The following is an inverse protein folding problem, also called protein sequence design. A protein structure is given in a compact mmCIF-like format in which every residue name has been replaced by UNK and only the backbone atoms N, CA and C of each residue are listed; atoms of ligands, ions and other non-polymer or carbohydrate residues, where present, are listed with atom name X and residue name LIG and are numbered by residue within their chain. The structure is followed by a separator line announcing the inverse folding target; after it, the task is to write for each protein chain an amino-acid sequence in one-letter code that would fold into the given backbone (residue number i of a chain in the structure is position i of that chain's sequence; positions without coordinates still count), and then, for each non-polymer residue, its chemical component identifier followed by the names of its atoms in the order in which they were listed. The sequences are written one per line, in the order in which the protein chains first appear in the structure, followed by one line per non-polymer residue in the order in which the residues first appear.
data_IF_068983771333
#
_entry.id   IF_068983771333
#
_cell.length_a   1.000
_cell.length_b   1.000
_cell.length_c   1.000
_cell.angle_alpha   90.00
_cell.angle_beta   90.00
_cell.angle_gamma   90.00
#
_symmetry.space_group_name_H-M   'P 1'
#
loop_
_entity.id
_entity.type
_entity.pdbx_description
1 polymer ?
#
# COMPACT_ATOMS: atom_id res chain seq x y z
N UNK A 1 -2.79 -5.23 -1.47
CA UNK A 1 -3.33 -3.60 -1.79
C UNK A 1 -1.76 -3.50 -2.48
N UNK A 2 -1.99 -2.52 -3.23
CA UNK A 2 -0.84 -1.38 -4.64
C UNK A 2 -1.10 -0.20 -3.99
N UNK A 3 0.10 0.56 -3.43
CA UNK A 3 -0.21 1.72 -2.75
C UNK A 3 1.15 2.48 -3.79
N UNK A 4 1.71 3.58 -3.76
CA UNK A 4 2.41 4.71 -4.45
C UNK A 4 2.02 6.09 -4.86
N UNK A 5 2.91 6.61 -5.65
CA UNK A 5 2.78 8.04 -6.52
C UNK A 5 1.36 7.31 -7.78
N UNK A 6 0.51 8.49 -7.35
CA UNK A 6 -0.71 8.21 -8.86
C UNK A 6 -0.04 9.04 -9.94
N UNK A 7 -0.17 8.80 -10.92
CA UNK A 7 0.09 9.21 -12.49
C UNK A 7 -1.57 10.03 -12.87
N UNK A 8 -2.46 10.42 -11.89
CA UNK A 8 -4.15 10.71 -12.52
C UNK A 8 -4.69 10.76 -11.50
N UNK A 9 -5.48 11.73 -11.12
CA UNK A 9 -6.05 12.14 -9.75
C UNK A 9 -7.78 11.29 -10.09
N UNK A 10 -7.07 9.69 -10.10
CA UNK A 10 -8.12 8.85 -9.59
C UNK A 10 -7.47 7.66 -8.80
N UNK A 11 -8.13 7.30 -7.41
CA UNK A 11 -7.67 5.74 -6.49
C UNK A 11 -8.03 5.06 -7.65
N UNK A 12 -7.39 4.01 -6.88
CA UNK A 12 -7.75 2.31 -6.86
C UNK A 12 -8.00 2.37 -5.40
N UNK A 13 -8.49 0.87 -4.96
CA UNK A 13 -9.64 0.87 -3.74
C UNK A 13 -8.33 0.83 -2.47
N UNK A 14 -7.00 0.79 -2.92
CA UNK A 14 -5.86 0.57 -1.69
C UNK A 14 -5.70 2.16 -1.40
N UNK A 15 -5.14 3.14 -2.33
CA UNK A 15 -5.14 4.70 -2.07
C UNK A 15 -6.34 5.10 -1.21
N UNK A 16 -7.79 4.74 -2.07
CA UNK A 16 -8.61 5.35 -1.42
C UNK A 16 -8.90 4.69 0.03
N UNK A 17 -8.64 3.98 0.19
CA UNK A 17 -8.39 3.01 1.92
C UNK A 17 -7.37 3.67 2.95
N UNK A 18 -5.92 4.20 2.40
CA UNK A 18 -5.30 4.73 2.96
C UNK A 18 -6.02 6.42 3.50
N UNK A 19 -6.30 7.08 1.96
CA UNK A 19 -7.20 8.22 2.16
C UNK A 19 -8.30 8.24 3.21
N UNK A 20 -8.77 7.24 3.11
CA UNK A 20 -10.15 6.88 4.47
C UNK A 20 -9.57 7.24 5.97
N UNK A 21 -8.64 6.63 6.03
CA UNK A 21 -7.67 6.73 7.07
C UNK A 21 -7.12 8.23 7.88
N UNK A 22 -6.54 8.77 6.44
CA UNK A 22 -6.52 10.28 6.55
C UNK A 22 -7.23 11.13 7.02
N UNK A 23 -8.81 11.03 6.53
CA UNK A 23 -9.82 11.57 6.84
C UNK A 23 -10.69 11.03 7.99
N UNK A 24 -9.66 10.43 9.07
CA UNK A 24 -10.45 9.83 10.23
C UNK A 24 -11.52 9.17 10.44
N UNK A 25 -11.68 7.76 9.52
CA UNK A 25 -12.34 6.95 9.46
C UNK A 25 -11.63 5.78 10.35
N UNK A 26 -12.80 5.81 11.34
CA UNK A 26 -12.72 4.89 12.71
C UNK A 26 -12.08 3.38 12.38
N UNK A 27 -12.67 2.53 11.05
CA UNK A 27 -13.20 1.30 11.76
C UNK A 27 -12.18 0.45 10.02
N UNK A 28 -11.08 0.01 10.59
CA UNK A 28 -10.39 -1.00 9.86
C UNK A 28 -9.53 -1.72 11.06
N UNK A 29 -9.96 -3.13 11.44
CA UNK A 29 -9.72 -4.21 11.72
C UNK A 29 -8.64 -5.00 10.97
N UNK A 30 -8.51 -4.69 9.94
CA UNK A 30 -8.09 -5.43 8.61
C UNK A 30 -6.15 -5.37 8.84
N UNK A 31 -6.11 -6.76 8.42
CA UNK A 31 -4.69 -7.01 7.89
C UNK A 31 -4.37 -7.04 6.41
N UNK A 32 -3.57 -6.72 5.79
CA UNK A 32 -3.09 -6.46 5.04
C UNK A 32 -1.66 -6.86 4.03
N UNK A 33 -1.52 -6.97 2.76
CA UNK A 33 -0.38 -7.76 2.33
C UNK A 33 -0.15 -6.45 1.11
N UNK A 34 1.17 -5.37 1.42
CA UNK A 34 1.21 -4.28 0.90
C UNK A 34 2.76 -4.35 -0.47
N UNK A 35 2.84 -3.78 -0.73
CA UNK A 35 3.48 -3.60 -2.32
C UNK A 35 3.02 -2.24 -2.72
N UNK A 36 4.87 -1.71 -3.15
CA UNK A 36 4.85 -0.69 -4.13
C UNK A 36 4.00 -0.79 -5.42
N UNK A 37 3.61 0.21 -6.11
CA UNK A 37 3.37 -0.02 -7.67
C UNK A 37 4.31 -0.02 -8.43
N UNK A 38 5.71 0.56 -7.93
CA UNK A 38 6.70 1.01 -8.76
C UNK A 38 7.54 -1.05 -9.02
N UNK A 39 7.09 -1.33 -7.84
CA UNK A 39 7.82 -2.65 -7.89
C UNK A 39 7.22 -4.01 -8.18
N UNK A 40 5.74 -3.88 -8.30
CA UNK A 40 4.72 -3.99 -9.32
C UNK A 40 5.06 -4.03 -10.59
N UNK A 41 5.33 -3.33 -10.77
CA UNK A 41 5.95 -2.31 -12.30
C UNK A 41 6.93 -3.07 -13.14
N UNK A 42 8.17 -2.73 -12.27
CA UNK A 42 9.53 -3.40 -12.08
C UNK A 42 9.11 -5.11 -12.01
N UNK A 43 8.96 -5.59 -11.17
CA UNK A 43 8.36 -7.21 -10.98
C UNK A 43 8.02 -7.50 -13.22
N UNK A 44 6.59 -6.88 -13.30
CA UNK A 44 6.36 -7.21 -14.85
C UNK A 44 7.55 -7.23 -15.34
N UNK A 45 8.13 -6.29 -15.76
CA UNK A 45 9.40 -6.08 -16.66
C UNK A 45 10.17 -7.20 -16.64
N UNK A 46 10.98 -7.61 -15.40
CA UNK A 46 11.53 -8.46 -15.22
C UNK A 46 10.85 -9.82 -15.39
N UNK A 47 10.27 -9.75 -14.96
CA UNK A 47 9.57 -11.27 -15.71
C UNK A 47 8.88 -11.65 -17.05
N UNK A 48 9.26 -10.34 -17.68
CA UNK A 48 8.67 -10.46 -19.55
C UNK A 48 10.25 -10.64 -20.30
N UNK A 49 11.12 -9.99 -19.69
CA UNK A 49 12.32 -9.77 -20.34
C UNK A 49 13.21 -10.59 -19.90
N UNK A 50 13.37 -11.38 -18.86
CA UNK A 50 14.56 -12.62 -18.17
C UNK A 50 13.94 -13.56 -19.00
N UNK A 51 14.75 -14.54 -19.37
CA UNK A 51 14.09 -15.79 -20.23
C UNK A 51 14.22 -16.96 -19.08
N UNK A 52 14.63 -16.93 -17.98
CA UNK A 52 14.94 -17.84 -17.16
C UNK A 52 13.33 -17.74 -16.09
N UNK A 53 12.60 -16.50 -16.21
CA UNK A 53 11.67 -16.14 -15.58
C UNK A 53 10.31 -17.17 -16.27
N UNK A 54 9.72 -17.87 -15.18
CA UNK A 54 8.90 -18.83 -14.90
C UNK A 54 7.66 -18.83 -14.03
N UNK A 55 6.27 -19.60 -14.40
CA UNK A 55 5.68 -19.80 -13.09
C UNK A 55 5.22 -18.68 -12.40
N UNK A 56 4.42 -18.40 -11.06
CA UNK A 56 3.94 -17.15 -10.55
C UNK A 56 5.03 -16.65 -9.29
N UNK A 57 4.34 -15.22 -9.11
CA UNK A 57 5.15 -14.44 -8.47
C UNK A 57 4.47 -13.96 -7.39
N UNK A 58 4.55 -13.90 -6.12
CA UNK A 58 4.09 -13.10 -5.16
C UNK A 58 4.83 -11.49 -4.90
N UNK A 59 3.70 -10.84 -5.12
CA UNK A 59 4.37 -9.53 -4.80
C UNK A 59 3.82 -8.32 -3.91
N UNK A 60 4.63 -8.95 -2.61
CA UNK A 60 4.29 -8.52 -1.37
C UNK A 60 5.46 -8.13 -0.26
N UNK A 61 5.38 -6.85 -0.10
CA UNK A 61 7.17 -6.56 0.44
C UNK A 61 6.64 -6.77 1.89
N UNK A 62 5.23 -6.53 2.21
CA UNK A 62 4.79 -6.23 3.71
C UNK A 62 3.20 -6.68 4.19
N UNK A 63 3.48 -7.19 5.34
CA UNK A 63 2.16 -8.00 5.75
C UNK A 63 1.57 -6.93 7.25
N UNK A 64 0.49 -6.01 6.88
CA UNK A 64 1.10 -5.09 8.00
C UNK A 64 -0.66 -5.04 8.35
N UNK A 65 -1.02 -4.58 9.95
CA UNK A 65 -2.32 -4.85 10.39
C UNK A 65 -2.35 -3.12 10.21
N UNK A 66 -3.79 -2.81 10.07
CA UNK A 66 -3.92 -1.11 10.02
C UNK A 66 -3.54 -0.17 11.22
N UNK A 67 -3.58 -1.14 12.28
CA UNK A 67 -2.64 0.41 13.40
C UNK A 67 -1.55 0.37 13.37
N UNK A 68 -0.93 -0.73 12.53
CA UNK A 68 0.68 -0.37 12.19
C UNK A 68 0.90 0.32 11.08
N UNK A 69 -0.27 0.87 9.93
CA UNK A 69 -0.37 1.96 8.91
C UNK A 69 -0.58 3.25 9.53
N UNK A 70 -1.34 3.31 10.69
CA UNK A 70 -1.66 4.61 11.35
C UNK A 70 -0.43 5.06 11.77
N UNK A 71 0.46 4.03 12.79
CA UNK A 71 1.31 4.11 13.80
C UNK A 71 2.58 4.96 12.39
N UNK A 72 2.58 4.34 11.39
CA UNK A 72 3.70 5.19 10.04
C UNK A 72 3.21 6.37 10.17
N UNK A 73 2.11 6.37 9.70
CA UNK A 73 1.39 7.93 9.30
C UNK A 73 1.82 8.74 10.66
N UNK A 74 1.56 8.37 11.60
CA UNK A 74 2.08 9.31 12.86
C UNK A 74 3.32 9.66 13.41
N UNK A 75 4.27 9.09 12.05
CA UNK A 75 5.60 9.34 12.90
C UNK A 75 5.98 9.99 11.51
N UNK A 76 5.30 10.10 10.22
CA UNK A 76 5.16 11.03 8.73
C UNK A 76 4.59 12.21 9.08
N UNK A 77 3.54 12.41 9.78
CA UNK A 77 2.72 13.39 9.87
C UNK A 77 1.94 13.83 11.24
N UNK A 78 3.14 14.04 12.30
CA UNK A 78 2.59 14.11 13.51
C UNK A 78 1.74 15.18 13.81
N UNK A 79 1.46 16.02 12.82
CA UNK A 79 0.38 17.04 12.94
C UNK A 79 -1.09 16.70 12.44
N UNK A 80 -1.06 15.27 12.19
CA UNK A 80 -2.89 15.23 11.48
C UNK A 80 -3.33 14.38 12.66
N UNK A 81 -4.79 14.49 12.73
CA UNK A 81 -5.49 14.07 13.45
C UNK A 81 -6.17 12.62 12.96
N UNK A 82 -5.51 11.80 13.06
CA UNK A 82 -5.28 10.26 12.76
C UNK A 82 -6.35 9.48 13.53
N UNK A 83 -6.77 8.14 13.15
CA UNK A 83 -7.84 7.79 14.76
C UNK A 83 -6.72 7.19 15.87
N UNK A 84 -7.27 7.40 17.36
CA UNK A 84 -6.28 6.69 18.18
C UNK A 84 -6.75 4.97 18.32
N UNK A 85 -6.28 4.30 18.60
CA UNK A 85 -6.29 3.04 18.98
C UNK A 85 -7.43 2.42 19.41
#
# INVERSE_FOLDING_TARGET
MVIGPLLQPTLNTSAAALLSLIKGARRFLATFRWVNVKDVANAHIQAFENPEANGRYCLVERVAHYSEVVNILHHLYPDFLLPEK
#
